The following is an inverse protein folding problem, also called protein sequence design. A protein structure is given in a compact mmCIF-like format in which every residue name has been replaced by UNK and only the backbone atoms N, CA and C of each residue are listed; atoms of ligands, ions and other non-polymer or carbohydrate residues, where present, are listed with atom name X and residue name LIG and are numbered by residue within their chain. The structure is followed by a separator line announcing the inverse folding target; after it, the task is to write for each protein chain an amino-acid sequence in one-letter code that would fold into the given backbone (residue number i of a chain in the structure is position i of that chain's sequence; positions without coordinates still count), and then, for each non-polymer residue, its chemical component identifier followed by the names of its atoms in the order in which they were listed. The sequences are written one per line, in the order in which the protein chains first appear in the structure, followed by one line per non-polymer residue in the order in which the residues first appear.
data_IF_460027146130
#
_entry.id   IF_460027146130
#
_cell.length_a   1.000
_cell.length_b   1.000
_cell.length_c   1.000
_cell.angle_alpha   90.00
_cell.angle_beta   90.00
_cell.angle_gamma   90.00
#
_symmetry.space_group_name_H-M   'P 1'
#
loop_
_entity.id
_entity.type
_entity.pdbx_description
1 polymer ?
#
# COMPACT_ATOMS: atom_id res chain seq x y z
N UNK A 1 20.11 -0.86 6.68
CA UNK A 1 18.95 -1.28 5.92
C UNK A 1 17.97 -1.03 6.90
N UNK A 2 16.61 -0.21 5.77
CA UNK A 2 15.65 -0.43 6.77
C UNK A 2 14.54 -1.22 5.58
N UNK A 3 13.09 -1.62 6.18
CA UNK A 3 12.66 -2.34 5.47
C UNK A 3 10.92 -1.62 5.90
N UNK A 4 10.41 -1.30 4.90
CA UNK A 4 8.91 -1.07 5.37
C UNK A 4 7.43 -2.27 4.76
N UNK A 5 6.93 -2.30 5.59
CA UNK A 5 5.82 -2.75 5.46
C UNK A 5 4.70 -1.74 4.96
N UNK A 6 4.64 -1.89 3.76
CA UNK A 6 3.45 -0.80 2.72
C UNK A 6 1.98 -1.57 2.15
N UNK A 7 0.85 -0.83 2.81
CA UNK A 7 -0.33 -1.51 2.43
C UNK A 7 -0.50 -0.45 1.11
N UNK A 8 -1.37 -1.27 0.19
CA UNK A 8 -2.07 -0.63 -1.18
C UNK A 8 -3.08 -0.76 -0.95
N UNK A 9 -3.72 0.22 -0.88
CA UNK A 9 -5.10 0.38 -0.72
C UNK A 9 -5.56 0.93 -2.03
N UNK A 10 -6.15 -0.24 -2.85
CA UNK A 10 -6.90 0.13 -4.39
C UNK A 10 -8.39 0.37 -4.45
N UNK A 11 -8.80 1.91 -5.17
CA UNK A 11 -10.40 1.42 -5.41
C UNK A 11 -10.57 0.68 -6.05
N UNK A 12 -9.95 -0.31 -6.85
CA UNK A 12 -10.61 -1.47 -7.73
C UNK A 12 -9.62 -2.43 -7.86
N UNK A 13 -9.57 -3.61 -8.39
CA UNK A 13 -8.54 -4.83 -8.62
C UNK A 13 -7.98 -4.20 -9.72
N UNK A 14 -7.95 -3.38 -10.14
CA UNK A 14 -6.94 -2.85 -11.58
C UNK A 14 -5.55 -2.83 -10.87
N UNK A 15 -5.59 -2.25 -9.51
CA UNK A 15 -4.32 -1.69 -8.69
C UNK A 15 -3.60 -0.05 -9.44
N UNK A 16 -4.62 0.40 -10.37
CA UNK A 16 -3.84 1.35 -10.51
C UNK A 16 -3.92 2.81 -9.98
N UNK A 17 -5.46 2.85 -8.82
CA UNK A 17 -4.75 3.96 -8.22
C UNK A 17 -5.60 3.35 -6.58
N UNK A 18 -4.02 3.58 -6.32
CA UNK A 18 -3.73 3.29 -4.75
C UNK A 18 -3.75 3.95 -3.65
N UNK A 19 -3.47 4.40 -2.82
CA UNK A 19 -3.32 4.85 -1.85
C UNK A 19 -2.25 4.30 -0.88
N UNK A 20 -0.45 4.70 -1.23
CA UNK A 20 0.41 3.64 0.04
C UNK A 20 0.28 4.18 1.56
N UNK A 21 0.34 3.42 2.18
CA UNK A 21 0.10 3.74 3.63
C UNK A 21 1.61 2.56 4.24
N UNK A 22 2.30 3.02 5.32
CA UNK A 22 3.28 2.71 5.78
C UNK A 22 2.72 2.20 7.22
N UNK A 23 2.74 0.42 7.20
CA UNK A 23 2.18 -0.11 8.24
C UNK A 23 2.87 -0.59 8.95
N UNK A 24 4.17 -0.68 8.93
CA UNK A 24 5.30 -1.04 10.05
C UNK A 24 6.95 -0.69 9.30
N UNK A 25 7.86 -0.46 10.21
CA UNK A 25 8.89 -0.93 9.75
C UNK A 25 10.02 -1.41 10.66
N UNK A 26 10.94 -2.42 10.14
CA UNK A 26 11.93 -3.36 10.72
C UNK A 26 13.05 -2.71 9.83
N UNK A 27 14.39 -2.75 10.99
CA UNK A 27 16.02 -2.33 10.65
C UNK A 27 16.31 -3.16 11.09
N UNK A 28 17.95 -3.02 10.55
CA UNK A 28 18.94 -4.07 10.64
C UNK A 28 19.00 -5.47 9.71
N UNK A 29 19.82 -6.16 9.78
CA UNK A 29 20.66 -7.66 8.94
C UNK A 29 19.38 -7.97 8.30
N UNK A 30 18.48 -8.60 9.32
CA UNK A 30 17.04 -9.30 9.20
C UNK A 30 15.68 -9.01 8.47
N UNK A 31 15.69 -7.51 8.52
CA UNK A 31 14.80 -6.42 8.39
C UNK A 31 13.58 -7.11 7.47
N UNK A 32 14.10 -7.83 6.17
CA UNK A 32 13.45 -8.29 5.21
C UNK A 32 12.84 -9.59 5.74
N UNK A 33 13.17 -10.17 6.29
CA UNK A 33 12.71 -11.32 6.33
C UNK A 33 11.49 -11.42 7.67
N UNK A 34 12.20 -10.53 8.67
CA UNK A 34 10.79 -10.40 9.71
C UNK A 34 9.75 -9.21 8.89
N UNK A 35 9.91 -8.95 7.70
CA UNK A 35 8.84 -8.41 7.03
C UNK A 35 8.37 -9.49 6.27
N UNK A 36 8.64 -10.40 5.50
CA UNK A 36 8.32 -11.43 4.86
C UNK A 36 7.09 -12.39 5.55
N UNK A 37 7.66 -12.61 6.99
CA UNK A 37 6.97 -13.27 7.63
C UNK A 37 5.78 -13.15 8.17
N UNK A 38 5.70 -11.55 8.01
CA UNK A 38 4.10 -11.36 8.69
C UNK A 38 3.04 -11.22 7.33
N UNK A 39 3.95 -11.10 6.45
CA UNK A 39 3.19 -11.25 5.04
C UNK A 39 1.65 -12.07 4.82
N UNK A 40 1.56 -13.15 5.01
CA UNK A 40 0.61 -14.54 4.58
C UNK A 40 -0.33 -14.15 6.01
N UNK A 41 0.12 -14.00 7.11
CA UNK A 41 -0.95 -13.78 8.44
C UNK A 41 -2.04 -11.90 7.75
N UNK A 42 -1.32 -11.01 7.46
CA UNK A 42 -2.14 -10.25 6.88
C UNK A 42 -2.37 -10.32 5.96
N UNK A 43 -2.26 -11.28 4.85
CA UNK A 43 -2.97 -11.42 3.35
C UNK A 43 -4.13 -12.01 3.97
N UNK A 44 -4.23 -13.85 4.91
CA UNK A 44 -5.18 -13.87 4.94
C UNK A 44 -6.16 -13.08 6.27
N UNK A 45 -5.94 -12.53 6.69
CA UNK A 45 -6.40 -11.37 7.11
C UNK A 45 -7.51 -10.71 6.62
N UNK A 46 -7.48 -10.33 5.52
CA UNK A 46 -8.16 -9.53 4.40
C UNK A 46 -9.15 -10.63 3.58
N UNK A 47 -10.28 -10.17 3.57
CA UNK A 47 -11.44 -10.55 2.44
C UNK A 47 -11.54 -10.75 1.10
N UNK A 48 -12.07 -11.82 1.08
CA UNK A 48 -11.85 -12.31 -0.24
C UNK A 48 -11.88 -11.15 -1.51
N UNK A 49 -12.63 -10.16 -1.24
CA UNK A 49 -13.05 -9.22 -2.32
C UNK A 49 -11.37 -8.04 -1.72
N UNK A 50 -11.17 -7.66 -0.37
CA UNK A 50 -9.82 -7.10 -0.15
C UNK A 50 -8.82 -7.96 -0.76
N UNK A 51 -8.33 -8.89 -0.83
CA UNK A 51 -7.28 -9.52 -1.58
C UNK A 51 -6.87 -8.80 -2.93
N UNK A 52 -8.30 -8.89 -3.76
CA UNK A 52 -8.38 -8.22 -5.03
C UNK A 52 -7.78 -7.01 -5.28
N UNK A 53 -8.32 -5.77 -4.29
CA UNK A 53 -7.66 -4.75 -4.15
C UNK A 53 -6.30 -4.37 -3.69
N UNK A 54 -6.18 -4.89 -2.52
CA UNK A 54 -5.32 -4.79 -1.37
C UNK A 54 -3.86 -5.36 -1.58
N UNK A 55 -3.33 -5.03 -1.24
CA UNK A 55 -1.72 -5.99 -1.18
C UNK A 55 -0.96 -5.13 -0.20
N UNK A 56 -0.47 -6.31 0.96
CA UNK A 56 1.32 -5.70 1.81
C UNK A 56 2.04 -6.38 1.14
N UNK A 57 3.16 -4.99 0.84
CA UNK A 57 4.36 -4.85 -0.08
C UNK A 57 5.62 -5.19 0.77
N UNK A 58 6.49 -5.61 1.58
CA UNK A 58 8.00 -5.61 1.61
C UNK A 58 9.08 -4.25 1.00
N UNK A 59 8.87 -3.36 1.17
CA UNK A 59 9.79 -1.95 0.57
C UNK A 59 11.19 -2.29 1.43
N UNK A 60 12.45 -2.62 0.86
CA UNK A 60 13.69 -2.05 1.41
C UNK A 60 13.79 -0.57 0.51
N UNK A 61 14.24 0.52 1.77
CA UNK A 61 14.82 1.64 1.75
C UNK A 61 15.94 1.72 1.20
N UNK A 62 16.05 1.59 -0.50
CA UNK A 62 17.02 2.39 -1.06
C UNK A 62 17.29 3.84 -1.65
N UNK A 63 18.28 4.41 -1.95
CA UNK A 63 17.87 5.43 -2.79
C UNK A 63 17.21 5.71 -4.35
N UNK A 64 16.55 4.56 -4.35
CA UNK A 64 15.51 4.95 -5.34
C UNK A 64 14.32 5.87 -4.98
N UNK A 65 13.76 6.11 -5.96
CA UNK A 65 12.44 7.62 -5.89
C UNK A 65 11.35 6.37 -5.17
N UNK A 66 11.22 7.13 -3.90
CA UNK A 66 10.09 6.26 -2.55
C UNK A 66 8.64 6.09 -3.94
N UNK A 67 8.21 5.51 -3.78
CA UNK A 67 6.71 5.08 -4.55
C UNK A 67 6.09 6.51 -4.28
N UNK A 68 5.89 6.83 -5.26
CA UNK A 68 4.99 8.34 -5.39
C UNK A 68 3.95 8.16 -4.64
N UNK A 69 3.78 9.15 -3.44
CA UNK A 69 2.15 8.77 -2.42
C UNK A 69 1.51 9.59 -3.51
N UNK A 70 0.81 8.55 -4.13
CA UNK A 70 -0.07 9.36 -5.46
C UNK A 70 -0.71 10.58 -4.40
N UNK A 71 -0.64 11.41 -5.13
CA UNK A 71 -1.60 12.72 -4.30
C UNK A 71 -2.60 12.73 -5.66
N UNK A 72 -3.70 11.77 -5.24
CA UNK A 72 -5.05 11.73 -6.04
C UNK A 72 -5.58 13.12 -5.75
N UNK A 73 -5.04 13.99 -6.42
CA UNK A 73 -5.66 15.50 -6.62
C UNK A 73 -7.01 15.10 -6.44
N UNK A 74 -8.22 15.41 -5.27
CA UNK A 74 -9.34 15.39 -5.36
C UNK A 74 -10.23 16.00 -6.67
N UNK A 75 -10.32 15.62 -7.61
CA UNK A 75 -11.26 16.38 -8.87
C UNK A 75 -12.58 16.13 -7.65
N UNK A 76 -12.77 17.54 -6.99
CA UNK A 76 -14.19 18.00 -6.27
C UNK A 76 -14.69 18.70 -8.09
N UNK A 77 -15.23 18.16 -8.60
CA UNK A 77 -16.02 18.75 -9.66
C UNK A 77 -17.80 18.48 -9.28
N UNK A 78 -17.80 19.82 -8.17
CA UNK A 78 -18.96 19.81 -8.03
C UNK A 78 -19.67 20.47 -9.32
N UNK A 79 -20.88 19.66 -9.76
CA UNK A 79 -21.02 20.23 -10.84
C UNK A 79 -22.44 20.39 -10.31
N UNK A 80 -23.18 21.19 -9.64
CA UNK A 80 -24.79 21.53 -9.44
C UNK A 80 -25.23 21.08 -10.15
N UNK A 81 -26.22 20.22 -9.98
CA UNK A 81 -27.56 19.73 -10.92
C UNK A 81 -27.94 21.59 -10.37
N UNK A 82 -28.69 21.69 -11.77
CA UNK A 82 -29.83 22.48 -11.47
C UNK A 82 -30.96 21.82 -12.65
N UNK A 83 -32.13 21.68 -11.84
CA UNK A 83 -33.29 21.01 -12.03
C UNK A 83 -33.90 22.06 -13.29
#
# INVERSE_FOLDING_TARGET
MTVFLLLYLCADATRTDCQVIRADSWSGPHAYEQCVEVLPGLTEALTAPNRKRHRFVCEIQGDGPKPAEHKALPAFIHQSLRM
#
